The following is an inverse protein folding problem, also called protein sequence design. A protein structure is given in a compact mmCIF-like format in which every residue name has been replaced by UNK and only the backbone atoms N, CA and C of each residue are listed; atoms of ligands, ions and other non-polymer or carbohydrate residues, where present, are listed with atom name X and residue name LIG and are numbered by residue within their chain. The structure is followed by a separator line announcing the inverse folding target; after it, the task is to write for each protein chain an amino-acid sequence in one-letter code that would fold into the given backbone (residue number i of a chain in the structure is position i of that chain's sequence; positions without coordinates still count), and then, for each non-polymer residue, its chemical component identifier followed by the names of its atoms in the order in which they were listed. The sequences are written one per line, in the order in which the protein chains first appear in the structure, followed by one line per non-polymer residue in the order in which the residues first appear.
data_IF_494972604078
#
_entry.id   IF_494972604078
#
_cell.length_a   1.000
_cell.length_b   1.000
_cell.length_c   1.000
_cell.angle_alpha   90.00
_cell.angle_beta   90.00
_cell.angle_gamma   90.00
#
_symmetry.space_group_name_H-M   'P 1'
#
loop_
_entity.id
_entity.type
_entity.pdbx_description
1 polymer ?
#
# COMPACT_ATOMS: atom_id res chain seq x y z
N UNK A 1 17.27 -26.18 4.09
CA UNK A 1 16.27 -26.27 2.72
C UNK A 1 15.61 -24.85 2.83
N UNK A 2 15.19 -24.52 3.73
CA UNK A 2 14.06 -23.48 4.16
C UNK A 2 15.30 -21.85 3.82
N UNK A 3 16.66 -21.93 4.13
CA UNK A 3 17.79 -20.46 3.31
C UNK A 3 17.65 -20.22 1.83
N UNK A 4 17.11 -21.36 1.28
CA UNK A 4 17.78 -21.64 -0.59
C UNK A 4 16.40 -20.79 -0.80
N UNK A 5 14.86 -21.04 -0.23
CA UNK A 5 14.05 -20.35 -0.93
C UNK A 5 13.86 -18.76 -0.14
N UNK A 6 14.25 -18.81 0.50
CA UNK A 6 14.46 -17.48 1.44
C UNK A 6 15.06 -16.50 0.79
N UNK A 7 16.74 -17.05 0.28
CA UNK A 7 17.72 -16.35 -0.01
C UNK A 7 16.98 -15.98 -1.44
N UNK A 8 16.44 -16.74 -2.09
CA UNK A 8 15.90 -16.45 -3.62
C UNK A 8 14.65 -15.44 -3.37
N UNK A 9 13.97 -15.66 -2.69
CA UNK A 9 12.64 -15.02 -2.85
C UNK A 9 13.26 -13.56 -2.11
N UNK A 10 14.67 -12.84 -1.31
CA UNK A 10 14.96 -11.69 -1.13
C UNK A 10 15.56 -10.95 -1.94
N UNK A 11 16.76 -12.14 -2.67
CA UNK A 11 17.14 -11.64 -3.60
C UNK A 11 16.25 -11.26 -4.99
N UNK A 12 15.00 -11.94 -5.09
CA UNK A 12 13.62 -11.13 -6.06
C UNK A 12 13.74 -10.40 -5.90
N UNK A 13 13.26 -9.91 -4.68
CA UNK A 13 12.62 -8.34 -3.67
C UNK A 13 13.77 -7.41 -4.08
N UNK A 14 14.89 -7.80 -3.54
CA UNK A 14 16.04 -6.72 -3.66
C UNK A 14 16.33 -6.30 -5.42
N UNK A 15 16.16 -7.12 -6.03
CA UNK A 15 16.43 -7.08 -7.46
C UNK A 15 15.38 -6.09 -7.79
N UNK A 16 14.12 -6.48 -7.20
CA UNK A 16 12.89 -5.68 -7.88
C UNK A 16 12.66 -4.30 -6.99
N UNK A 17 13.36 -3.84 -6.36
CA UNK A 17 13.49 -2.77 -5.13
C UNK A 17 14.96 -1.74 -5.50
N UNK A 18 15.57 -2.43 -5.67
CA UNK A 18 16.85 -1.46 -5.64
C UNK A 18 17.11 -0.99 -7.05
N UNK A 19 16.58 -2.05 -8.48
CA UNK A 19 16.88 -1.93 -9.53
C UNK A 19 15.58 -1.91 -10.17
N UNK A 20 15.13 -1.25 -9.79
CA UNK A 20 13.45 -0.94 -10.43
C UNK A 20 13.16 -0.21 -11.23
N UNK A 21 12.58 -0.76 -12.17
CA UNK A 21 12.31 0.13 -13.59
C UNK A 21 11.07 1.28 -13.31
N UNK A 22 11.62 2.69 -13.64
CA UNK A 22 10.82 4.04 -13.34
C UNK A 22 9.99 4.09 -14.43
N UNK A 23 8.79 5.09 -13.92
CA UNK A 23 8.87 5.55 -12.40
C UNK A 23 8.23 3.81 -11.86
N UNK A 24 8.04 4.00 -10.45
CA UNK A 24 7.59 3.29 -9.43
C UNK A 24 6.54 4.13 -8.34
N UNK A 25 5.41 3.35 -8.24
CA UNK A 25 4.65 3.72 -7.62
C UNK A 25 4.40 2.39 -5.99
N UNK A 26 4.39 3.21 -5.39
CA UNK A 26 4.15 2.07 -3.86
C UNK A 26 3.15 2.58 -3.45
N UNK A 27 2.10 1.07 -3.54
CA UNK A 27 0.73 1.33 -2.94
C UNK A 27 0.74 0.85 -1.23
N UNK A 28 0.92 1.44 -0.30
CA UNK A 28 0.84 1.18 1.01
C UNK A 28 -0.58 1.09 2.13
N UNK A 29 -0.74 0.45 2.50
CA UNK A 29 -2.11 0.12 3.18
C UNK A 29 -1.78 -0.58 4.37
N UNK A 30 -3.14 -0.82 4.88
CA UNK A 30 -2.93 -1.17 6.10
C UNK A 30 -3.53 -0.75 7.68
N UNK A 31 -3.76 -1.41 8.61
CA UNK A 31 -4.66 -0.65 9.72
C UNK A 31 -4.04 0.37 10.31
N UNK A 32 -2.21 0.06 10.74
CA UNK A 32 -1.63 0.55 11.81
C UNK A 32 -0.65 2.04 10.89
N UNK A 33 -0.96 2.97 10.95
CA UNK A 33 0.67 3.59 10.49
C UNK A 33 1.82 3.46 11.26
N UNK A 34 2.06 3.32 12.55
CA UNK A 34 3.31 2.81 13.52
C UNK A 34 3.90 1.89 12.84
N UNK A 35 2.95 0.64 11.82
CA UNK A 35 3.44 -0.75 11.52
C UNK A 35 4.34 0.07 10.05
N UNK A 36 4.37 0.87 9.58
CA UNK A 36 4.37 1.34 8.22
C UNK A 36 5.18 2.68 8.19
N UNK A 37 5.37 3.35 9.31
CA UNK A 37 6.47 4.37 9.15
C UNK A 37 7.88 4.23 8.57
N UNK A 38 8.51 3.36 9.00
CA UNK A 38 10.18 2.43 8.51
C UNK A 38 9.95 2.10 6.76
N UNK A 39 8.79 1.45 6.27
CA UNK A 39 8.23 2.12 4.80
C UNK A 39 8.44 2.62 4.22
N UNK A 40 7.61 3.95 4.80
CA UNK A 40 7.11 4.92 4.37
C UNK A 40 8.59 5.78 3.71
N UNK A 41 9.49 5.59 5.38
CA UNK A 41 10.47 6.84 5.13
C UNK A 41 11.28 6.05 4.57
N UNK A 42 11.50 5.17 4.05
CA UNK A 42 12.70 4.25 3.24
C UNK A 42 12.23 4.48 1.65
N UNK A 43 10.93 4.15 1.64
CA UNK A 43 10.43 4.26 0.51
C UNK A 43 10.05 5.96 -0.02
N UNK A 44 10.15 6.71 0.51
CA UNK A 44 10.18 8.32 0.21
C UNK A 44 11.86 8.65 -0.99
N UNK A 45 12.66 7.85 -0.62
CA UNK A 45 13.62 8.06 -0.78
C UNK A 45 14.39 7.40 -2.29
N UNK A 46 13.31 6.60 -2.86
CA UNK A 46 13.29 5.41 -3.57
C UNK A 46 12.62 5.81 -4.65
N UNK A 47 11.48 6.19 -4.65
CA UNK A 47 10.42 6.05 -5.33
C UNK A 47 9.74 7.18 -5.96
N UNK A 48 8.98 7.26 -7.15
CA UNK A 48 8.57 8.52 -7.56
C UNK A 48 7.28 8.97 -6.83
N UNK A 49 6.68 7.88 -6.60
CA UNK A 49 4.67 7.89 -5.93
C UNK A 49 4.87 6.85 -5.30
N UNK A 50 4.26 7.04 -4.12
CA UNK A 50 3.90 6.31 -2.70
C UNK A 50 2.26 7.11 -2.65
N UNK A 51 1.03 5.69 -2.89
CA UNK A 51 -0.16 6.15 -2.47
C UNK A 51 -0.06 5.13 -1.03
N UNK A 52 -1.35 6.01 -0.12
CA UNK A 52 -1.44 5.82 1.37
C UNK A 52 -3.13 5.65 0.72
N UNK A 53 -2.83 4.10 2.00
CA UNK A 53 -4.72 3.90 1.27
C UNK A 53 -5.07 3.03 3.28
N UNK A 54 -5.87 2.33 3.00
CA UNK A 54 -6.57 1.58 4.14
C UNK A 54 -6.83 2.35 5.25
N UNK A 55 -7.03 1.90 6.37
CA UNK A 55 -7.36 2.83 7.75
C UNK A 55 -6.17 3.54 8.21
N UNK A 56 -4.81 3.30 7.95
CA UNK A 56 -3.66 4.33 8.02
C UNK A 56 -3.76 5.39 7.51
N UNK A 57 -4.53 5.32 6.50
CA UNK A 57 -4.62 6.69 5.74
C UNK A 57 -5.58 7.74 6.69
N UNK A 58 -6.39 7.08 7.24
CA UNK A 58 -7.32 8.45 7.87
C UNK A 58 -6.03 9.18 8.78
N UNK A 59 -4.91 8.67 9.27
CA UNK A 59 -3.95 9.59 10.38
C UNK A 59 -3.54 10.71 9.11
N UNK A 60 -3.28 10.55 7.93
CA UNK A 60 -3.09 11.34 6.85
C UNK A 60 -4.14 12.60 6.38
N UNK A 61 -5.17 11.76 6.85
CA UNK A 61 -6.55 12.62 6.15
C UNK A 61 -6.54 13.89 7.50
N UNK A 62 -7.01 13.24 8.53
CA UNK A 62 -6.51 13.71 9.89
C UNK A 62 -5.84 15.03 9.95
N UNK A 63 -4.55 14.62 10.02
CA UNK A 63 -3.60 15.78 9.51
C UNK A 63 -3.06 16.50 8.77
N UNK A 64 -4.44 16.24 7.54
CA UNK A 64 -4.67 17.35 6.42
C UNK A 64 -5.62 18.70 7.64
N UNK A 65 -6.46 18.13 8.34
CA UNK A 65 -7.35 18.92 9.17
C UNK A 65 -8.86 18.38 8.50
N UNK A 66 -9.05 17.00 8.44
CA UNK A 66 -10.49 16.72 7.78
C UNK A 66 -10.88 15.94 8.87
N UNK A 67 -12.26 15.81 9.40
CA UNK A 67 -12.95 14.59 10.13
C UNK A 67 -12.54 13.25 9.75
N UNK A 68 -12.13 12.49 10.42
CA UNK A 68 -12.46 11.26 10.04
C UNK A 68 -13.46 10.13 10.75
N UNK A 69 -14.67 11.19 11.64
CA UNK A 69 -15.60 10.52 12.28
C UNK A 69 -15.17 9.42 13.45
N UNK A 70 -15.43 8.08 13.51
CA UNK A 70 -15.17 7.10 14.30
C UNK A 70 -14.66 6.33 13.66
N UNK A 71 -13.98 6.81 12.30
CA UNK A 71 -12.58 5.88 11.74
C UNK A 71 -11.52 5.59 12.97
N UNK A 72 -11.05 4.44 12.40
CA UNK A 72 -9.65 3.60 12.99
C UNK A 72 -8.76 4.37 12.94
N UNK A 73 -7.59 5.17 13.25
CA UNK A 73 -6.62 6.03 13.33
C UNK A 73 -5.66 6.06 14.67
N UNK A 74 -4.78 5.86 14.66
CA UNK A 74 -3.65 5.76 15.92
C UNK A 74 -3.27 7.40 16.61
N UNK A 75 -3.40 7.68 17.38
CA UNK A 75 -2.73 8.73 17.79
C UNK A 75 -1.25 8.81 18.35
N UNK A 76 -1.45 10.44 18.66
CA UNK A 76 0.54 10.93 18.84
C UNK A 76 1.33 10.55 17.51
N UNK A 77 0.59 10.80 16.39
CA UNK A 77 1.81 10.10 15.33
C UNK A 77 1.54 11.70 14.41
N UNK A 78 1.54 12.71 14.59
CA UNK A 78 1.67 13.76 14.03
C UNK A 78 3.41 14.22 13.44
N UNK A 79 4.08 14.14 14.63
CA UNK A 79 5.59 13.76 13.85
C UNK A 79 6.09 13.36 13.36
N UNK A 80 5.87 12.04 12.86
CA UNK A 80 5.54 10.76 11.92
C UNK A 80 5.34 11.01 10.98
N UNK A 81 4.56 11.70 10.02
CA UNK A 81 3.58 12.13 9.71
C UNK A 81 4.52 13.49 8.86
N UNK A 82 4.29 14.01 9.80
CA UNK A 82 5.31 15.66 9.08
C UNK A 82 6.52 15.13 8.69
N UNK A 83 7.30 14.22 9.46
CA UNK A 83 8.45 13.81 8.67
C UNK A 83 8.35 13.02 7.01
N UNK A 84 7.50 12.04 6.89
CA UNK A 84 7.26 11.52 6.01
C UNK A 84 7.28 12.47 4.79
N UNK A 85 6.32 13.45 4.87
CA UNK A 85 5.49 14.62 4.07
C UNK A 85 7.24 14.94 3.54
N UNK A 86 7.91 15.53 4.41
CA UNK A 86 9.08 16.32 4.64
C UNK A 86 9.77 15.28 3.41
N UNK A 87 10.14 14.52 3.81
CA UNK A 87 10.75 12.86 3.03
C UNK A 87 10.57 13.23 1.51
N UNK A 88 8.88 12.84 1.76
CA UNK A 88 8.56 12.98 0.27
C UNK A 88 8.80 14.45 -0.63
N UNK A 89 8.53 15.14 -0.13
CA UNK A 89 8.96 16.69 -0.46
C UNK A 89 10.42 17.04 -0.77
N UNK A 90 11.41 16.51 -0.06
CA UNK A 90 12.58 16.56 -0.34
C UNK A 90 13.23 15.71 -1.47
N UNK A 91 13.27 14.59 -1.11
CA UNK A 91 12.80 13.68 -2.47
C UNK A 91 12.14 13.33 -3.91
N UNK A 92 11.64 14.48 -3.69
CA UNK A 92 10.35 14.78 -5.20
C UNK A 92 9.46 13.37 -5.03
N UNK A 93 9.24 12.87 -4.18
CA UNK A 93 8.25 11.83 -4.16
C UNK A 93 6.72 12.15 -4.01
N UNK A 94 6.07 12.06 -4.64
CA UNK A 94 4.68 12.18 -4.84
C UNK A 94 3.61 11.61 -3.60
N UNK A 95 2.77 12.13 -2.46
CA UNK A 95 2.71 10.89 -1.44
C UNK A 95 0.93 11.43 -2.02
N UNK A 96 0.39 10.40 -2.28
CA UNK A 96 -1.14 10.13 -2.77
C UNK A 96 -2.02 9.80 -1.11
N UNK A 97 -2.68 10.37 -0.73
CA UNK A 97 -3.62 10.15 0.17
C UNK A 97 -4.53 10.69 -0.68
N UNK A 98 -6.29 9.71 0.19
CA UNK A 98 -7.40 9.71 -0.23
C UNK A 98 -8.18 11.05 -0.15
N UNK A 99 -8.90 11.32 -1.46
CA UNK A 99 -9.35 12.02 -1.92
C UNK A 99 -10.94 12.44 -1.85
N UNK A 100 -11.11 11.56 -1.53
CA UNK A 100 -12.83 10.92 -1.35
C UNK A 100 -12.57 9.97 -0.66
N UNK A 101 -13.67 9.01 0.19
CA UNK A 101 -13.82 8.11 0.90
C UNK A 101 -15.08 7.26 0.71
N UNK A 102 -15.33 5.88 0.66
CA UNK A 102 -16.83 5.51 1.12
C UNK A 102 -16.74 5.01 2.43
N UNK A 103 -18.05 5.70 3.35
CA UNK A 103 -18.49 5.40 4.64
C UNK A 103 -19.85 4.96 4.73
N UNK A 104 -19.85 4.35 5.83
CA UNK A 104 -20.90 3.67 6.57
C UNK A 104 -20.84 3.87 7.77
N UNK A 105 -22.41 4.57 8.26
CA UNK A 105 -22.40 3.92 9.98
C UNK A 105 -22.20 2.66 10.29
N UNK A 106 -22.01 2.04 9.72
CA UNK A 106 -22.28 0.37 10.93
C UNK A 106 -21.28 -0.70 9.41
N UNK A 107 -20.01 -1.46 9.12
CA UNK A 107 -20.10 -2.11 7.97
C UNK A 107 -21.10 -3.17 7.57
N UNK A 108 -22.48 -2.92 8.37
CA UNK A 108 -23.13 -4.26 7.63
C UNK A 108 -24.35 -3.56 7.18
N UNK A 109 -24.47 -2.18 7.02
CA UNK A 109 -24.93 -0.88 6.55
C UNK A 109 -24.04 -0.69 4.90
N UNK A 110 -25.00 -0.25 3.80
CA UNK A 110 -24.48 0.40 2.76
C UNK A 110 -23.68 1.29 2.45
N UNK A 111 -22.49 1.36 2.00
CA UNK A 111 -21.64 2.74 2.51
C UNK A 111 -21.89 3.83 1.09
N UNK A 112 -21.48 5.28 1.42
CA UNK A 112 -21.96 6.03 0.83
C UNK A 112 -20.73 7.02 0.71
N UNK A 113 -20.39 7.11 -0.99
CA UNK A 113 -19.41 8.33 -1.29
C UNK A 113 -19.45 9.62 -0.48
N UNK A 114 -18.52 10.31 -0.16
CA UNK A 114 -18.05 11.84 0.04
C UNK A 114 -16.81 11.58 -0.11
N UNK A 115 -16.91 13.51 -0.37
CA UNK A 115 -15.60 13.79 0.25
C UNK A 115 -15.52 14.38 1.20
N UNK A 116 -13.85 14.41 1.27
CA UNK A 116 -13.19 14.80 2.47
C UNK A 116 -13.95 15.67 3.86
N UNK A 117 -14.49 16.83 2.42
CA UNK A 117 -15.14 17.78 3.86
C UNK A 117 -16.44 17.24 4.19
N UNK A 118 -16.83 16.38 4.11
CA UNK A 118 -18.40 15.87 4.00
C UNK A 118 -18.95 14.84 5.06
N UNK A 119 -17.30 14.09 5.42
CA UNK A 119 -17.28 13.00 6.65
C UNK A 119 -17.68 13.77 7.87
N UNK A 120 -18.72 13.31 8.71
CA UNK A 120 -19.76 13.76 9.76
C UNK A 120 -18.84 12.85 10.84
N UNK A 121 -19.46 12.94 12.15
CA UNK A 121 -18.45 12.23 13.18
C UNK A 121 -19.09 10.90 13.81
N UNK A 122 -20.17 10.70 12.90
CA UNK A 122 -20.75 9.17 13.08
C UNK A 122 -20.33 8.87 12.15
N UNK A 123 -19.69 8.75 11.26
CA UNK A 123 -18.99 8.19 9.46
C UNK A 123 -17.76 7.10 10.04
N UNK A 124 -17.80 5.71 9.66
CA UNK A 124 -16.68 5.41 9.96
C UNK A 124 -16.09 5.15 8.10
N UNK A 125 -14.73 5.33 8.16
CA UNK A 125 -14.08 5.14 6.73
C UNK A 125 -13.87 3.75 6.22
N UNK A 126 -14.27 3.25 5.76
CA UNK A 126 -14.02 1.80 5.31
C UNK A 126 -13.69 1.30 3.83
N UNK A 127 -13.49 2.22 2.89
CA UNK A 127 -12.70 2.26 1.72
C UNK A 127 -12.35 3.51 1.17
N UNK A 128 -11.41 3.95 -0.05
CA UNK A 128 -11.40 4.80 -0.43
C UNK A 128 -12.52 4.87 -1.44
N UNK A 129 -12.80 6.24 -1.77
CA UNK A 129 -13.32 6.67 -2.65
C UNK A 129 -13.32 6.48 -4.58
N UNK A 130 -13.76 6.95 -5.84
CA UNK A 130 -14.01 6.29 -6.87
C UNK A 130 -12.82 7.49 -8.02
N UNK A 131 -12.93 8.90 -7.08
CA UNK A 131 -11.78 10.17 -7.57
C UNK A 131 -10.08 9.45 -7.02
N UNK A 132 -10.74 8.87 -5.96
CA UNK A 132 -8.73 8.28 -5.24
C UNK A 132 -8.64 6.84 -6.04
N UNK A 133 -9.22 6.04 -5.86
CA UNK A 133 -9.23 4.89 -7.37
C UNK A 133 -8.92 5.63 -8.90
N UNK A 134 -9.24 6.08 -9.18
CA UNK A 134 -9.13 6.57 -10.72
C UNK A 134 -7.55 7.12 -10.62
N UNK A 135 -7.36 8.30 -9.65
CA UNK A 135 -5.91 8.95 -9.48
C UNK A 135 -5.00 7.45 -9.45
N UNK A 136 -5.43 6.64 -8.65
CA UNK A 136 -4.01 5.30 -8.24
C UNK A 136 -3.83 4.74 -9.63
N UNK A 137 -4.99 4.65 -10.22
CA UNK A 137 -5.18 3.15 -11.50
C UNK A 137 -4.54 4.61 -12.28
N UNK A 138 -4.59 6.00 -12.67
CA UNK A 138 -3.59 6.79 -13.56
C UNK A 138 -2.22 6.50 -13.31
N UNK A 139 -2.23 6.58 -12.34
CA UNK A 139 -0.83 6.29 -11.72
C UNK A 139 -0.18 5.25 -12.09
N UNK A 140 -0.92 3.96 -11.65
CA UNK A 140 -0.23 2.27 -12.04
C UNK A 140 -0.29 2.62 -13.84
N UNK A 141 -1.36 3.42 -14.83
CA UNK A 141 -1.16 3.28 -15.96
C UNK A 141 0.81 4.16 -16.84
N UNK A 142 1.16 4.93 -15.75
CA UNK A 142 2.12 5.63 -16.26
C UNK A 142 3.31 5.16 -15.50
N UNK A 143 3.30 3.79 -14.30
CA UNK A 143 4.33 3.28 -13.92
C UNK A 143 5.16 2.40 -15.17
N UNK A 144 6.01 1.59 -14.50
CA UNK A 144 7.46 1.24 -14.52
C UNK A 144 7.29 -0.43 -13.78
N UNK A 145 7.40 0.38 -12.59
CA UNK A 145 6.74 -1.02 -11.29
C UNK A 145 5.64 -0.31 -10.47
N UNK A 146 5.21 -1.19 -9.95
CA UNK A 146 3.82 -1.59 -8.56
C UNK A 146 4.94 -2.06 -7.43
N UNK A 147 4.16 -1.62 -6.27
CA UNK A 147 4.61 -2.60 -5.18
C UNK A 147 3.39 -2.10 -4.40
N UNK A 148 2.93 -3.21 -4.05
CA UNK A 148 1.15 -3.37 -3.61
C UNK A 148 1.57 -4.03 -2.22
N UNK A 149 1.60 -3.65 -0.90
CA UNK A 149 1.23 -3.91 0.17
C UNK A 149 -0.01 -3.39 1.24
N UNK A 150 -0.61 -4.12 1.32
CA UNK A 150 -2.28 -3.85 2.06
C UNK A 150 -3.10 -3.19 1.54
N UNK A 151 -4.12 -3.54 1.58
CA UNK A 151 -5.86 -3.60 0.92
C UNK A 151 -5.90 -1.82 1.48
N UNK A 152 -7.08 -1.51 0.21
CA UNK A 152 -7.45 -0.10 0.50
C UNK A 152 -8.64 0.32 1.13
N UNK A 153 -9.32 -0.60 1.73
CA UNK A 153 -10.72 -0.55 1.98
C UNK A 153 -10.66 -1.88 3.25
N UNK A 154 -11.79 -2.20 3.86
CA UNK A 154 -12.70 -3.32 4.80
C UNK A 154 -12.49 -4.44 3.28
N UNK A 155 -11.93 -5.29 2.73
CA UNK A 155 -11.90 -5.80 1.30
C UNK A 155 -12.50 -6.95 1.50
N UNK A 156 -12.25 -7.76 3.01
CA UNK A 156 -13.90 -8.65 3.59
C UNK A 156 -15.23 -8.46 3.64
N UNK A 157 -15.44 -7.42 3.76
CA UNK A 157 -16.69 -6.90 3.06
C UNK A 157 -16.99 -6.61 1.77
N UNK A 158 -17.98 -6.91 0.83
CA UNK A 158 -17.58 -6.92 -0.75
C UNK A 158 -18.56 -5.51 -0.99
N UNK A 159 -19.22 -4.75 0.09
CA UNK A 159 -19.42 -3.19 -0.11
C UNK A 159 -18.26 -2.28 -0.19
N UNK A 160 -16.96 -2.85 0.46
CA UNK A 160 -16.23 -1.93 1.05
C UNK A 160 -14.74 -2.40 0.54
N UNK A 161 -15.14 -3.23 -0.70
CA UNK A 161 -13.89 -4.07 -1.43
C UNK A 161 -13.27 -3.23 -3.04
N UNK A 162 -13.96 -2.48 -3.40
CA UNK A 162 -13.87 -1.81 -4.95
C UNK A 162 -12.59 -1.10 -4.92
N UNK A 163 -11.95 -0.36 -4.01
CA UNK A 163 -11.00 0.37 -4.31
C UNK A 163 -9.73 -0.94 -4.35
N UNK A 164 -9.65 -2.12 -3.48
CA UNK A 164 -8.55 -2.99 -3.73
C UNK A 164 -9.05 -3.58 -4.31
N UNK A 165 -10.07 -4.07 -5.16
CA UNK A 165 -10.49 -4.41 -6.14
C UNK A 165 -10.28 -3.84 -7.62
N UNK A 166 -10.36 -2.69 -7.83
CA UNK A 166 -10.16 -1.78 -8.48
C UNK A 166 -8.42 -1.71 -8.84
N UNK A 167 -7.73 -1.91 -7.82
CA UNK A 167 -6.13 -1.88 -7.93
C UNK A 167 -5.37 -3.01 -8.77
N UNK A 168 -6.17 -4.22 -7.89
CA UNK A 168 -5.73 -5.33 -8.21
C UNK A 168 -5.57 -5.68 -10.03
N UNK A 169 -7.01 -5.26 -10.33
CA UNK A 169 -8.02 -5.84 -12.09
C UNK A 169 -6.87 -4.15 -12.90
N UNK A 170 -6.59 -3.28 -12.25
CA UNK A 170 -5.84 -2.47 -13.10
C UNK A 170 -4.50 -2.74 -13.20
N UNK A 171 -3.76 -3.10 -11.69
CA UNK A 171 -2.26 -4.14 -11.94
C UNK A 171 -1.67 -5.13 -13.12
N UNK A 172 -2.85 -6.06 -12.76
CA UNK A 172 -3.31 -7.35 -13.65
C UNK A 172 -2.98 -7.34 -15.07
N UNK A 173 -3.86 -5.95 -15.59
CA UNK A 173 -3.94 -5.45 -16.70
C UNK A 173 -2.46 -5.61 -17.46
N UNK A 174 -2.17 -4.36 -16.77
CA UNK A 174 -0.53 -3.64 -17.29
C UNK A 174 0.28 -4.33 -17.07
N UNK A 175 0.24 -5.74 -15.55
CA UNK A 175 1.11 -7.12 -15.74
C UNK A 175 1.00 -7.53 -17.44
N UNK A 176 0.05 -8.19 -17.59
CA UNK A 176 -0.42 -9.43 -18.23
C UNK A 176 -0.29 -8.34 -20.13
N UNK A 177 -0.52 -6.98 -19.87
CA UNK A 177 0.27 -6.37 -21.44
C UNK A 177 1.72 -5.74 -21.22
N UNK A 178 2.93 -6.62 -20.18
CA UNK A 178 3.92 -6.74 -20.16
C UNK A 178 4.61 -4.98 -20.28
N UNK A 179 3.79 -3.84 -19.72
CA UNK A 179 4.14 -2.48 -19.07
C UNK A 179 4.82 -2.69 -17.70
N UNK A 180 4.03 -3.32 -17.09
CA UNK A 180 4.88 -2.91 -15.77
C UNK A 180 4.80 -4.51 -15.03
N UNK A 181 6.06 -4.12 -14.50
CA UNK A 181 6.48 -5.11 -12.82
C UNK A 181 5.94 -4.78 -12.01
N UNK A 182 5.23 -5.81 -11.60
CA UNK A 182 3.98 -5.64 -10.18
C UNK A 182 4.50 -6.77 -9.10
N UNK A 183 4.91 -6.24 -8.16
CA UNK A 183 4.92 -7.43 -6.96
C UNK A 183 3.87 -6.67 -5.41
N UNK A 184 3.61 -7.63 -4.93
CA UNK A 184 2.76 -7.57 -4.14
C UNK A 184 3.07 -8.38 -2.68
N UNK A 185 3.07 -8.21 -1.76
CA UNK A 185 3.35 -8.96 -0.41
C UNK A 185 2.22 -8.35 0.69
N UNK A 186 2.39 -9.43 1.83
CA UNK A 186 2.10 -9.03 3.21
C UNK A 186 0.64 -9.96 2.91
N UNK A 187 0.34 -10.70 4.09
CA UNK A 187 -1.10 -11.75 4.37
C UNK A 187 -2.68 -10.75 3.80
N UNK A 188 -2.98 -9.90 4.22
CA UNK A 188 -4.11 -8.96 3.97
C UNK A 188 -4.15 -8.69 2.47
N UNK A 189 -2.82 -8.23 1.65
CA UNK A 189 -2.83 -8.21 0.12
C UNK A 189 -2.92 -8.95 -0.15
N UNK A 190 -2.03 -10.23 -0.15
CA UNK A 190 -2.60 -11.83 -0.57
C UNK A 190 -3.80 -12.15 -0.56
N UNK A 191 -4.18 -11.67 0.50
CA UNK A 191 -5.84 -12.98 0.68
C UNK A 191 -7.15 -11.94 -0.49
N UNK A 192 -6.66 -10.45 -0.44
CA UNK A 192 -7.37 -9.49 -1.45
C UNK A 192 -7.53 -10.23 -3.01
N UNK A 193 -5.42 -10.04 -3.39
CA UNK A 193 -5.88 -10.74 -4.57
C UNK A 193 -6.55 -12.21 -4.84
N UNK A 194 -6.47 -12.91 -4.21
CA UNK A 194 -6.90 -14.15 -4.60
C UNK A 194 -8.20 -13.84 -4.16
N UNK A 195 -8.95 -12.99 -3.31
CA UNK A 195 -10.59 -12.91 -3.21
C UNK A 195 -10.66 -12.56 -4.64
N UNK A 196 -10.36 -11.44 -5.67
CA UNK A 196 -10.31 -10.71 -6.72
C UNK A 196 -9.88 -11.78 -8.00
N UNK A 197 -9.65 -12.82 -7.32
CA UNK A 197 -8.66 -13.56 -8.67
C UNK A 197 -8.15 -13.55 -9.77
N UNK A 198 -7.38 -12.43 -8.78
CA UNK A 198 -5.80 -11.71 -9.51
C UNK A 198 -4.94 -12.13 -9.36
N UNK A 199 -4.51 -13.89 -8.76
CA UNK A 199 -3.49 -13.84 -8.01
C UNK A 199 -2.29 -14.11 -9.26
N UNK A 200 -3.07 -15.02 -10.20
CA UNK A 200 -1.32 -15.20 -11.58
C UNK A 200 -1.45 -14.01 -12.47
N UNK A 201 -1.89 -12.51 -12.16
CA UNK A 201 -1.71 -11.89 -12.64
C UNK A 201 -0.58 -10.24 -12.23
N UNK A 202 -0.06 -11.38 -11.30
CA UNK A 202 0.86 -10.52 -10.95
C UNK A 202 2.46 -10.99 -11.13
N UNK A 203 3.70 -9.90 -11.72
CA UNK A 203 5.24 -10.42 -11.89
C UNK A 203 5.81 -10.86 -10.49
N UNK A 204 5.49 -10.82 -9.59
CA UNK A 204 5.48 -11.57 -8.20
C UNK A 204 4.94 -10.98 -6.87
N UNK A 205 4.62 -12.38 -6.29
CA UNK A 205 3.71 -12.46 -4.88
C UNK A 205 4.81 -12.99 -3.82
N UNK A 206 5.12 -12.04 -2.72
CA UNK A 206 5.87 -12.97 -1.15
C UNK A 206 5.17 -13.43 -0.85
N UNK A 207 5.89 -14.44 -0.53
CA UNK A 207 5.06 -15.28 0.82
C UNK A 207 5.80 -14.95 1.85
N UNK A 208 6.86 -13.72 2.02
CA UNK A 208 7.78 -13.81 3.11
C UNK A 208 7.36 -13.77 4.09
N UNK A 209 6.31 -12.90 4.00
CA UNK A 209 5.30 -11.96 5.19
C UNK A 209 6.21 -11.12 5.69
N UNK A 210 6.58 -10.85 6.77
CA UNK A 210 7.08 -10.00 7.66
C UNK A 210 8.57 -9.48 7.00
N UNK A 211 9.37 -10.87 6.64
CA UNK A 211 10.56 -10.64 5.76
C UNK A 211 10.50 -9.72 5.22
N UNK A 212 9.56 -9.87 3.89
CA UNK A 212 8.99 -8.69 2.78
C UNK A 212 8.74 -7.01 3.06
N UNK A 213 7.99 -6.98 4.64
CA UNK A 213 8.01 -6.08 5.29
C UNK A 213 9.36 -4.79 5.49
N UNK A 214 10.40 -6.12 6.00
CA UNK A 214 11.90 -5.67 6.56
C UNK A 214 12.54 -4.94 5.45
N UNK A 215 12.38 -5.93 4.32
CA UNK A 215 13.14 -5.72 3.38
C UNK A 215 12.73 -4.01 2.32
N UNK A 216 11.70 -4.02 2.61
CA UNK A 216 10.59 -2.54 2.20
C UNK A 216 11.48 -1.27 3.15
N UNK A 217 11.50 -1.89 4.49
CA UNK A 217 11.86 -0.73 5.26
C UNK A 217 13.30 -0.43 5.26
N UNK A 218 14.01 -1.75 4.12
CA UNK A 218 15.59 -1.25 4.31
C UNK A 218 16.52 -2.23 5.11
N UNK A 219 15.65 -3.14 5.92
CA UNK A 219 16.77 -3.46 6.86
C UNK A 219 17.12 -4.69 6.20
N UNK A 220 18.67 -5.10 6.87
CA UNK A 220 19.28 -6.45 6.41
C UNK A 220 18.67 -7.50 7.26
N UNK A 221 17.97 -8.79 6.79
CA UNK A 221 17.58 -9.79 7.44
C UNK A 221 18.92 -10.28 7.97
N UNK A 222 18.69 -10.57 9.19
CA UNK A 222 19.79 -11.53 9.91
C UNK A 222 20.47 -12.35 9.44
N UNK A 223 19.43 -13.37 8.79
CA UNK A 223 18.59 -14.67 7.94
C UNK A 223 19.73 -14.89 6.63
N UNK A 224 19.96 -13.57 5.97
CA UNK A 224 20.54 -13.65 4.83
C UNK A 224 22.21 -13.49 4.99
N UNK A 225 22.37 -12.66 5.98
CA UNK A 225 23.81 -12.14 6.52
C UNK A 225 24.30 -13.21 6.55
N UNK A 226 23.43 -14.15 7.66
CA UNK A 226 23.87 -15.52 7.96
C UNK A 226 24.56 -16.66 6.67
N UNK A 227 23.76 -16.22 5.59
CA UNK A 227 23.69 -17.21 4.35
C UNK A 227 25.04 -16.51 3.46
N UNK A 228 25.16 -14.94 3.63
CA UNK A 228 26.57 -14.52 3.12
C UNK A 228 27.63 -14.99 4.09
N UNK A 229 27.85 -15.25 4.85
CA UNK A 229 29.10 -15.66 5.57
C UNK A 229 29.70 -17.33 5.42
N UNK A 230 28.74 -18.18 4.92
CA UNK A 230 29.15 -19.13 4.46
C UNK A 230 29.38 -19.32 3.23
N UNK A 231 29.78 -18.36 1.97
CA UNK A 231 30.25 -18.19 0.69
C UNK A 231 31.75 -17.82 0.95
#
# INVERSE_FOLDING_TARGET
YAGKLLKEEVNTIKMLTDNAKKPVLCIIGGSKISSKIGILNNLAKKVENIAVVGAMANNFVMYEGYNIGKSLFEKNQEKQLQDIKKKCEINNCNLIIPEDVIVSKNPNIKGQLKTLDKIEDTDLILDIGKKTIENICKKIDVSKTVLWNGPAGYFEVEEFSLGSNKIAEKITENTKNKSLVSIAGGGDTVAAINKFGCYNGFSYISTAGGAFLELLEGKNLPGIKALEINE
#
